data_IF_043434899801
#
_entry.id   IF_043434899801
#
_cell.length_a   1.000
_cell.length_b   1.000
_cell.length_c   1.000
_cell.angle_alpha   90.00
_cell.angle_beta   90.00
_cell.angle_gamma   90.00
#
_symmetry.space_group_name_H-M   'P 1'
#
loop_
_entity.id
_entity.type
_entity.pdbx_description
1 polymer ?
#
# COMPACT_ATOMS: atom_id res chain seq x y z
N UNK A 1 -12.87 -1.57 37.25
CA UNK A 1 -13.26 -2.78 36.47
C UNK A 1 -12.31 -3.81 37.00
N UNK A 2 -12.81 -4.76 37.41
CA UNK A 2 -12.29 -5.66 37.73
C UNK A 2 -11.37 -6.65 37.03
N UNK A 3 -10.30 -7.62 36.73
CA UNK A 3 -9.24 -7.98 35.90
C UNK A 3 -10.45 -9.27 35.37
N UNK A 4 -10.77 -9.87 35.63
CA UNK A 4 -12.43 -10.60 35.41
C UNK A 4 -13.40 -10.42 34.41
N UNK A 5 -13.74 -9.18 34.33
CA UNK A 5 -14.38 -8.61 33.70
C UNK A 5 -13.64 -7.84 32.31
N UNK A 6 -12.19 -7.78 32.47
CA UNK A 6 -11.69 -7.76 31.09
C UNK A 6 -11.64 -8.66 30.73
N UNK A 7 -11.07 -9.75 31.07
CA UNK A 7 -10.91 -10.80 30.73
C UNK A 7 -12.59 -11.85 29.72
N UNK A 8 -13.30 -11.88 30.84
CA UNK A 8 -14.60 -11.94 29.84
C UNK A 8 -14.83 -11.51 28.64
N UNK A 9 -14.83 -9.73 28.70
CA UNK A 9 -15.32 -8.99 27.64
C UNK A 9 -14.23 -9.65 26.50
N UNK A 10 -12.88 -10.11 26.45
CA UNK A 10 -11.72 -10.56 25.61
C UNK A 10 -12.46 -11.78 25.18
N UNK A 11 -13.42 -12.75 26.17
CA UNK A 11 -13.16 -13.85 25.36
C UNK A 11 -14.40 -13.36 24.66
N UNK A 12 -15.42 -12.69 25.16
CA UNK A 12 -16.99 -12.51 24.22
C UNK A 12 -16.20 -12.09 22.83
N UNK A 13 -15.53 -10.97 22.76
CA UNK A 13 -15.36 -10.64 21.62
C UNK A 13 -14.44 -11.43 20.14
N UNK A 14 -13.49 -12.39 21.52
CA UNK A 14 -12.60 -13.48 20.14
C UNK A 14 -13.77 -14.50 19.47
N UNK A 15 -14.69 -14.84 20.83
CA UNK A 15 -15.52 -15.70 20.55
C UNK A 15 -16.90 -15.52 19.25
N UNK A 16 -17.42 -14.45 19.04
CA UNK A 16 -18.14 -13.51 18.28
C UNK A 16 -17.41 -13.31 16.64
N UNK A 17 -16.13 -12.96 16.92
CA UNK A 17 -15.35 -12.56 15.57
C UNK A 17 -14.23 -14.23 15.23
N UNK A 18 -14.25 -15.22 15.61
CA UNK A 18 -13.88 -16.30 15.36
C UNK A 18 -12.72 -16.01 14.49
N UNK A 19 -13.64 -15.71 13.13
CA UNK A 19 -12.72 -16.21 11.75
C UNK A 19 -12.30 -14.59 11.97
N UNK A 20 -11.83 -14.05 12.01
CA UNK A 20 -11.13 -13.08 12.31
C UNK A 20 -9.83 -12.93 13.07
N UNK A 21 -9.56 -14.21 13.59
CA UNK A 21 -8.66 -14.82 14.48
C UNK A 21 -7.61 -15.99 14.25
N UNK A 22 -6.45 -16.50 13.43
CA UNK A 22 -5.92 -17.58 13.33
C UNK A 22 -5.93 -18.47 14.27
N UNK A 23 -6.54 -19.61 13.55
CA UNK A 23 -6.83 -21.06 14.61
C UNK A 23 -5.22 -21.69 14.90
N UNK A 24 -4.54 -21.69 14.03
CA UNK A 24 -3.11 -22.27 14.49
C UNK A 24 -2.11 -21.40 15.40
N UNK A 25 -2.55 -20.45 15.89
CA UNK A 25 -2.01 -19.65 16.74
C UNK A 25 -2.88 -19.82 18.32
N UNK A 26 -3.00 -21.30 18.86
CA UNK A 26 -3.89 -20.70 20.22
C UNK A 26 -3.91 -19.54 21.45
N UNK A 27 -4.51 -19.16 21.54
CA UNK A 27 -4.66 -18.01 22.80
C UNK A 27 -3.61 -16.88 22.23
N UNK A 28 -3.99 -16.30 21.04
CA UNK A 28 -3.19 -15.27 20.44
C UNK A 28 -3.42 -13.75 21.11
N UNK A 29 -4.50 -13.93 21.58
CA UNK A 29 -4.91 -12.82 22.25
C UNK A 29 -4.10 -12.69 23.77
N UNK A 30 -3.69 -11.63 24.23
CA UNK A 30 -3.21 -11.20 25.50
C UNK A 30 -3.47 -9.91 26.11
N UNK A 31 -4.04 -9.63 27.52
CA UNK A 31 -4.35 -8.69 27.96
C UNK A 31 -3.28 -8.20 29.52
N UNK A 32 -2.88 -7.25 29.45
CA UNK A 32 -2.59 -6.27 30.73
C UNK A 32 -3.63 -5.05 31.68
N UNK A 33 -3.54 -5.64 32.43
CA UNK A 33 -4.37 -4.19 33.35
C UNK A 33 -3.23 -3.27 34.32
N UNK A 34 -3.24 -1.82 34.06
CA UNK A 34 -2.30 -1.59 34.62
C UNK A 34 -3.53 -0.31 35.06
N UNK A 35 -2.78 -0.20 36.73
CA UNK A 35 -3.73 0.53 37.86
C UNK A 35 -3.46 2.07 37.32
N UNK A 36 -2.26 2.58 36.93
CA UNK A 36 -1.96 4.22 36.73
C UNK A 36 -3.03 4.04 35.30
N UNK A 37 -3.93 4.96 35.46
CA UNK A 37 -4.47 5.61 34.30
C UNK A 37 -3.66 6.44 33.64
N UNK A 38 -3.73 6.95 32.31
CA UNK A 38 -2.95 8.42 32.03
C UNK A 38 -3.93 9.72 32.22
N UNK A 39 -2.87 10.48 31.81
CA UNK A 39 -3.56 11.82 33.09
C UNK A 39 -4.31 12.53 31.92
N UNK A 40 -5.75 12.98 32.66
CA UNK A 40 -6.85 13.34 32.55
C UNK A 40 -8.19 12.18 32.09
N UNK A 41 -7.09 10.95 32.08
CA UNK A 41 -8.73 10.04 31.65
C UNK A 41 -8.79 9.29 32.75
N UNK A 42 -10.23 8.11 33.13
CA UNK A 42 -10.47 7.76 34.09
C UNK A 42 -9.69 6.20 34.02
N UNK A 43 -10.00 6.07 32.43
CA UNK A 43 -9.83 4.57 32.07
C UNK A 43 -9.21 5.14 30.29
N UNK A 44 -7.94 3.90 30.20
CA UNK A 44 -7.92 4.28 28.64
C UNK A 44 -7.68 2.63 28.42
N UNK A 45 -7.61 2.07 26.94
CA UNK A 45 -7.36 0.96 26.56
C UNK A 45 -6.26 1.39 25.16
N UNK A 46 -5.20 0.51 25.42
CA UNK A 46 -4.13 0.52 23.81
C UNK A 46 -4.41 -1.07 23.71
N UNK A 47 -4.76 -1.46 22.22
CA UNK A 47 -4.52 -2.31 21.38
C UNK A 47 -3.53 -2.27 20.42
N UNK A 48 -2.86 -3.60 20.20
CA UNK A 48 -1.63 -3.65 19.80
C UNK A 48 -1.84 -4.81 18.94
N UNK A 49 -2.38 -4.88 17.59
CA UNK A 49 -2.48 -5.84 16.84
C UNK A 49 -1.33 -6.22 15.59
N UNK A 50 -1.34 -7.25 15.69
CA UNK A 50 -0.44 -7.94 14.12
C UNK A 50 -1.40 -8.29 13.71
N UNK A 51 -1.79 -7.79 12.12
CA UNK A 51 -3.00 -8.24 11.47
C UNK A 51 -2.48 -8.25 10.26
N UNK A 52 -2.74 -9.12 9.14
CA UNK A 52 -2.84 -9.41 8.04
C UNK A 52 -2.87 -7.75 7.05
N UNK A 53 -4.26 -7.42 7.86
CA UNK A 53 -4.91 -6.16 7.54
C UNK A 53 -3.41 -4.68 7.09
N UNK A 54 -2.14 -5.02 7.71
CA UNK A 54 -1.20 -4.26 7.74
C UNK A 54 -0.93 -4.15 6.16
N UNK A 55 -0.99 -5.19 5.16
CA UNK A 55 -0.96 -5.19 3.86
C UNK A 55 -1.59 -3.69 2.91
N UNK A 56 -2.91 -3.57 3.55
CA UNK A 56 -3.60 -2.48 2.68
C UNK A 56 -2.39 -1.21 2.43
N UNK A 57 -1.94 -0.69 3.90
CA UNK A 57 -0.91 0.24 4.48
C UNK A 57 0.52 0.08 3.41
N UNK A 58 0.72 -1.16 3.25
CA UNK A 58 1.79 -1.12 2.38
C UNK A 58 2.04 -1.33 0.98
N UNK A 59 0.65 -1.75 0.16
CA UNK A 59 0.10 -1.67 -1.02
C UNK A 59 -0.05 0.30 -1.75
N UNK A 60 -0.52 0.60 -0.60
CA UNK A 60 -1.27 2.41 -0.72
C UNK A 60 0.26 3.05 -0.92
N UNK A 61 1.54 2.49 0.04
CA UNK A 61 3.30 3.30 -0.48
C UNK A 61 3.69 2.70 -1.91
N UNK A 62 3.19 1.51 -1.96
CA UNK A 62 3.61 0.83 -3.16
C UNK A 62 3.32 1.56 -4.48
N UNK A 63 2.20 1.80 -4.45
CA UNK A 63 1.32 2.54 -5.64
C UNK A 63 2.02 3.95 -5.76
N UNK A 64 1.94 4.40 -4.35
CA UNK A 64 2.67 5.81 -4.98
C UNK A 64 4.36 5.84 -5.26
N UNK A 65 5.05 4.51 -4.59
CA UNK A 65 6.30 4.47 -4.54
C UNK A 65 6.58 4.77 -6.57
N UNK A 66 6.08 3.54 -6.68
CA UNK A 66 5.82 3.16 -8.33
C UNK A 66 5.59 4.18 -8.96
N UNK A 67 4.22 4.46 -9.06
CA UNK A 67 4.01 5.95 -9.94
C UNK A 67 5.31 7.09 -9.67
N UNK A 68 5.76 7.30 -8.88
CA UNK A 68 7.11 8.23 -8.76
C UNK A 68 8.46 7.85 -9.45
N UNK A 69 8.58 6.46 -9.28
CA UNK A 69 9.48 5.92 -9.33
C UNK A 69 9.65 5.88 -11.37
N UNK A 70 8.38 5.24 -11.92
CA UNK A 70 8.34 4.96 -13.47
C UNK A 70 8.85 6.35 -13.89
N UNK A 71 7.90 7.45 -13.46
CA UNK A 71 8.63 8.51 -14.14
C UNK A 71 9.64 9.28 -13.49
N UNK A 72 10.73 8.59 -12.87
CA UNK A 72 12.42 8.79 -12.19
C UNK A 72 12.16 10.49 -11.67
N UNK A 73 10.92 10.75 -11.16
CA UNK A 73 11.18 11.96 -10.18
C UNK A 73 11.80 12.03 -8.68
N UNK A 74 12.22 12.91 -9.04
CA UNK A 74 13.37 13.34 -7.54
C UNK A 74 14.42 12.39 -7.43
N UNK A 75 14.83 11.32 -8.84
CA UNK A 75 15.17 10.31 -8.22
C UNK A 75 16.79 10.93 -7.63
N UNK A 76 17.02 11.70 -8.76
CA UNK A 76 18.56 12.30 -8.20
C UNK A 76 19.12 12.89 -7.49
N UNK A 77 18.23 12.95 -6.27
CA UNK A 77 18.29 13.52 -5.05
C UNK A 77 19.32 12.52 -4.04
N UNK A 78 18.81 11.03 -4.69
CA UNK A 78 19.34 9.73 -3.65
C UNK A 78 20.78 9.22 -4.81
N UNK A 79 20.88 9.71 -5.85
CA UNK A 79 21.36 8.89 -6.78
C UNK A 79 23.12 9.94 -6.49
N UNK A 80 22.20 11.23 -6.68
CA UNK A 80 23.61 12.55 -6.35
C UNK A 80 24.74 12.00 -5.12
N UNK A 81 23.86 11.45 -3.77
CA UNK A 81 24.47 11.46 -2.44
C UNK A 81 25.09 9.68 -2.93
N UNK A 82 25.12 9.37 -3.79
CA UNK A 82 25.95 7.84 -4.24
C UNK A 82 24.76 6.46 -3.92
N UNK A 83 23.83 6.97 -3.67
CA UNK A 83 22.59 5.64 -4.31
C UNK A 83 22.79 4.94 -5.73
N UNK A 84 22.23 3.71 -5.75
CA UNK A 84 22.08 2.60 -7.10
C UNK A 84 20.50 3.10 -7.52
N UNK A 85 20.05 3.16 -8.41
CA UNK A 85 19.30 3.13 -9.00
C UNK A 85 18.54 1.32 -8.91
N UNK A 86 19.09 0.65 -8.97
CA UNK A 86 18.74 -0.91 -8.35
C UNK A 86 18.01 -1.14 -6.91
N UNK A 87 18.62 -0.17 -6.05
CA UNK A 87 18.33 -0.29 -4.92
C UNK A 87 17.20 0.09 -4.72
N UNK A 88 17.27 0.87 -5.68
CA UNK A 88 15.10 1.40 -5.47
C UNK A 88 14.63 0.25 -5.68
N UNK A 89 14.91 -0.40 -6.56
CA UNK A 89 14.18 -2.14 -7.72
C UNK A 89 14.27 -2.38 -6.51
N UNK A 90 15.03 -3.20 -5.51
CA UNK A 90 15.36 -3.76 -4.59
C UNK A 90 14.64 -3.54 -3.46
N UNK A 91 14.45 -2.34 -3.27
CA UNK A 91 13.16 -2.12 -2.07
C UNK A 91 11.73 -2.08 -2.07
N UNK A 92 10.80 -2.18 -3.44
CA UNK A 92 9.99 -2.43 -4.20
C UNK A 92 9.76 -3.72 -4.19
N UNK A 93 10.64 -4.41 -4.71
CA UNK A 93 10.28 -5.89 -4.95
C UNK A 93 10.39 -6.30 -3.06
N UNK A 94 11.34 -6.28 -2.20
CA UNK A 94 10.98 -6.19 -0.88
C UNK A 94 9.68 -6.01 -0.33
N UNK A 95 9.25 -4.79 -0.50
CA UNK A 95 7.74 -4.36 -0.21
C UNK A 95 6.87 -5.19 -0.41
N UNK A 96 6.54 -5.57 -2.14
CA UNK A 96 5.54 -6.37 -2.43
C UNK A 96 5.49 -8.15 -2.05
N UNK A 97 7.28 -8.54 -1.75
CA UNK A 97 6.99 -9.84 -1.21
C UNK A 97 6.39 -9.72 -0.25
N UNK A 98 6.77 -8.86 0.91
CA UNK A 98 5.72 -8.74 2.56
C UNK A 98 4.37 -8.34 2.17
N UNK A 99 3.68 -7.88 1.19
CA UNK A 99 2.70 -7.87 0.78
C UNK A 99 2.26 -9.31 0.87
N UNK A 100 2.80 -10.15 -0.20
CA UNK A 100 2.02 -11.07 -0.70
C UNK A 100 2.29 -12.35 0.59
N UNK A 101 3.50 -12.53 1.10
CA UNK A 101 3.87 -12.95 2.40
C UNK A 101 1.95 -12.54 3.57
N UNK A 102 1.52 -11.44 3.55
CA UNK A 102 0.59 -11.15 4.43
C UNK A 102 -0.83 -11.83 3.72
N UNK A 103 -0.61 -11.68 2.16
CA UNK A 103 -1.63 -12.71 1.70
C UNK A 103 -1.99 -13.47 1.88
N UNK A 104 -0.46 -14.74 1.92
CA UNK A 104 -0.91 -15.86 1.80
C UNK A 104 -1.38 -16.44 3.33
N UNK A 105 -0.55 -15.46 4.32
CA UNK A 105 -1.61 -16.18 5.53
C UNK A 105 -2.87 -15.68 6.11
N UNK A 106 -2.97 -14.57 5.53
CA UNK A 106 -4.52 -14.55 5.63
C UNK A 106 -5.68 -15.67 5.05
N UNK A 107 -5.19 -16.05 3.55
CA UNK A 107 -5.83 -17.30 2.80
C UNK A 107 -5.58 -18.42 3.47
N UNK A 108 -4.14 -18.34 4.13
CA UNK A 108 -4.42 -19.85 5.49
C UNK A 108 -5.48 -20.18 6.23
N UNK A 109 -6.61 -18.79 6.28
CA UNK A 109 -7.33 -19.55 7.47
C UNK A 109 -8.47 -19.36 6.72
N UNK A 110 -8.43 -19.24 4.70
CA UNK A 110 -9.74 -19.09 4.15
C UNK A 110 -9.96 -21.15 3.86
N UNK A 111 -11.09 -21.56 3.47
CA UNK A 111 -11.26 -22.65 3.28
C UNK A 111 -11.06 -22.90 2.05
N UNK A 112 -10.67 -24.11 1.36
CA UNK A 112 -10.39 -24.02 -0.23
C UNK A 112 -11.03 -23.53 -1.04
N UNK A 113 -12.65 -23.84 -0.71
CA UNK A 113 -13.60 -23.40 -1.49
C UNK A 113 -13.91 -21.51 -1.52
N UNK A 114 -13.40 -21.45 -0.44
CA UNK A 114 -13.14 -19.44 -0.51
C UNK A 114 -12.04 -18.83 -0.74
N UNK A 115 -10.80 -19.55 -1.38
CA UNK A 115 -9.60 -19.10 -1.39
C UNK A 115 -9.78 -19.25 -3.29
N UNK A 116 -10.66 -20.11 -3.62
CA UNK A 116 -10.43 -20.18 -5.32
C UNK A 116 -11.25 -18.56 -5.72
N UNK A 117 -11.80 -18.56 -5.39
CA UNK A 117 -12.94 -17.00 -4.95
C UNK A 117 -12.06 -15.94 -5.24
N UNK A 118 -11.29 -15.75 -4.03
CA UNK A 118 -10.47 -14.59 -3.96
C UNK A 118 -9.81 -14.62 -5.15
N UNK A 119 -8.79 -15.76 -5.24
CA UNK A 119 -7.67 -15.76 -6.28
C UNK A 119 -8.20 -15.39 -7.67
N UNK A 120 -9.42 -15.58 -8.27
CA UNK A 120 -10.68 -14.98 -9.13
C UNK A 120 -10.53 -13.71 -9.36
N UNK A 121 -11.06 -13.44 -7.80
CA UNK A 121 -10.81 -11.55 -7.73
C UNK A 121 -9.57 -10.55 -7.80
N UNK A 122 -8.71 -11.20 -7.50
CA UNK A 122 -6.90 -10.71 -7.41
C UNK A 122 -6.67 -10.72 -8.52
N UNK A 123 -7.09 -12.04 -10.09
CA UNK A 123 -6.40 -11.87 -10.59
C UNK A 123 -7.26 -10.93 -11.82
N UNK A 124 -8.48 -10.99 -11.28
CA UNK A 124 -9.45 -10.13 -12.61
C UNK A 124 -9.27 -8.62 -12.13
N UNK A 125 -8.51 -7.88 -10.93
CA UNK A 125 -8.05 -6.71 -10.26
C UNK A 125 -6.80 -6.22 -10.99
N UNK A 126 -5.81 -7.61 -11.04
CA UNK A 126 -4.07 -7.34 -11.81
C UNK A 126 -4.81 -7.30 -13.47
N UNK A 127 -5.24 -7.97 -13.93
CA UNK A 127 -5.79 -7.68 -15.32
C UNK A 127 -6.02 -6.61 -15.89
N UNK A 128 -7.18 -6.08 -15.02
CA UNK A 128 -8.09 -4.83 -15.29
C UNK A 128 -6.76 -3.21 -14.95
N UNK A 129 -5.51 -3.63 -14.33
CA UNK A 129 -4.61 -2.49 -13.64
C UNK A 129 -3.45 -3.17 -14.73
N UNK A 130 -3.15 -4.03 -15.27
CA UNK A 130 -2.60 -4.31 -16.24
C UNK A 130 -3.05 -3.34 -17.57
N UNK A 131 -4.23 -4.00 -18.21
CA UNK A 131 -4.80 -2.96 -19.11
C UNK A 131 -5.23 -1.47 -19.07
N UNK A 132 -5.03 -1.13 -17.97
CA UNK A 132 -4.81 0.66 -18.06
C UNK A 132 -3.76 1.08 -17.93
N UNK A 133 -2.41 0.45 -17.62
CA UNK A 133 -0.95 0.62 -17.84
C UNK A 133 -0.96 0.31 -19.49
N UNK A 134 -0.90 -0.41 -20.04
CA UNK A 134 -0.79 -0.72 -21.41
C UNK A 134 -1.61 0.40 -22.33
N UNK A 135 -2.58 0.80 -21.74
CA UNK A 135 -3.30 2.20 -22.54
C UNK A 135 -2.52 3.15 -22.02
N UNK A 136 -2.39 3.76 -21.00
CA UNK A 136 -1.73 4.41 -20.64
C UNK A 136 -0.42 4.87 -21.99
N UNK A 137 0.47 3.84 -21.64
CA UNK A 137 1.34 3.81 -22.57
C UNK A 137 1.80 3.86 -23.78
N UNK A 138 0.48 3.10 -24.45
CA UNK A 138 -0.10 3.79 -25.58
C UNK A 138 -0.33 5.38 -26.04
N UNK A 139 -1.02 5.80 -25.35
CA UNK A 139 -1.33 6.99 -25.01
C UNK A 139 -0.21 8.37 -25.09
N UNK A 140 0.80 7.69 -23.98
CA UNK A 140 1.76 8.88 -24.18
C UNK A 140 2.88 8.48 -25.21
N UNK A 141 2.98 7.05 -26.03
CA UNK A 141 3.74 6.36 -27.17
C UNK A 141 3.05 7.99 -28.25
N UNK A 142 1.21 7.66 -28.36
CA UNK A 142 1.02 8.78 -29.32
C UNK A 142 0.99 9.74 -29.12
N UNK A 143 0.94 10.64 -27.82
CA UNK A 143 1.16 12.04 -27.80
C UNK A 143 2.76 12.62 -28.31
N UNK A 144 3.76 11.45 -27.90
CA UNK A 144 5.01 11.82 -28.03
C UNK A 144 5.46 11.63 -29.94
N UNK A 145 4.62 11.06 -30.51
CA UNK A 145 4.47 10.79 -32.20
C UNK A 145 3.91 12.00 -32.73
N UNK A 146 2.58 12.81 -32.03
CA UNK A 146 1.96 13.98 -32.67
C UNK A 146 3.07 14.92 -32.20
N UNK A 147 3.96 15.14 -31.25
CA UNK A 147 4.50 16.42 -31.24
C UNK A 147 5.77 16.62 -32.12
N UNK A 148 6.62 15.49 -32.64
CA UNK A 148 7.26 14.98 -33.34
C UNK A 148 7.24 15.16 -34.56
N UNK A 149 5.83 14.78 -35.08
CA UNK A 149 5.15 15.34 -36.32
C UNK A 149 4.79 17.08 -36.41
N UNK A 150 4.45 17.65 -35.56
CA UNK A 150 4.23 18.97 -35.19
C UNK A 150 5.59 19.96 -35.46
N UNK A 151 6.00 19.77 -36.66
CA UNK A 151 7.33 20.83 -36.75
C UNK A 151 7.89 21.88 -36.54
N UNK A 152 8.96 22.47 -35.73
CA UNK A 152 9.22 23.76 -34.89
C UNK A 152 8.94 25.19 -35.10
N UNK A 153 7.62 25.53 -34.22
CA UNK A 153 7.07 26.72 -33.71
C UNK A 153 7.77 28.30 -34.76
N UNK A 154 7.45 28.41 -35.49
CA UNK A 154 8.13 29.68 -36.10
C UNK A 154 8.44 30.94 -34.93
N UNK A 155 9.14 30.80 -33.93
CA UNK A 155 9.44 32.17 -33.61
C UNK A 155 8.81 33.51 -34.52
N UNK A 156 7.50 34.19 -34.37
CA UNK A 156 7.60 35.60 -34.84
C UNK A 156 8.53 36.41 -34.14
N UNK A 157 9.48 37.05 -34.83
CA UNK A 157 9.82 38.20 -33.89
C UNK A 157 8.65 39.30 -34.02
N UNK A 158 8.44 39.54 -33.33
CA UNK A 158 7.51 40.95 -33.05
C UNK A 158 8.22 41.44 -32.88
N UNK A 159 8.50 42.82 -33.75
CA UNK A 159 9.75 43.77 -33.83
C UNK A 159 9.07 45.26 -32.94
N UNK A 160 9.65 44.68 -31.53
CA UNK A 160 9.38 46.39 -30.56
C UNK A 160 10.20 47.43 -31.23
N UNK A 161 9.51 48.37 -31.57
CA UNK A 161 10.24 49.48 -32.19
C UNK A 161 10.09 50.46 -30.74
N UNK A 162 11.12 51.43 -30.36
CA UNK A 162 11.45 51.81 -29.03
C UNK A 162 10.63 53.38 -29.55
N UNK A 163 9.16 53.94 -28.60
CA UNK A 163 8.45 55.01 -28.64
C UNK A 163 10.01 56.08 -28.07
N UNK A 164 9.89 57.44 -28.88
CA UNK A 164 10.23 58.05 -28.38
C UNK A 164 9.48 59.69 -28.33
#
# INVERSE_FOLDING_TARGET
>A
MSMKEVDEQMLNIQNKNSSLFVEWIPNNVKVAVCDVAPRGLKMASTFIGNSTAIQELFKRISEQFSAMFRRKAFLHWFTGEGMDEMEFTEAESNMNDLVAEYQQYQEANISEEERDFHSEEEEEEEEEEGEEEEEEDHEEDRWHAERESDGPIREQQDGFSPIN
#
